data_IF_629813092732
#
_entry.id   IF_629813092732
#
_cell.length_a   1.000
_cell.length_b   1.000
_cell.length_c   1.000
_cell.angle_alpha   90.00
_cell.angle_beta   90.00
_cell.angle_gamma   90.00
#
_symmetry.space_group_name_H-M   'P 1'
#
loop_
_entity.id
_entity.type
_entity.pdbx_description
1 polymer ?
#
# COMPACT_ATOMS: atom_id res chain seq x y z
N UNK A 1 27.05 -0.66 -1.93
CA UNK A 1 26.37 -0.68 -3.29
C UNK A 1 26.51 1.04 -3.75
N UNK A 2 26.81 0.53 -5.15
CA UNK A 2 27.08 2.07 -5.54
C UNK A 2 25.56 2.82 -5.71
N UNK A 3 25.71 4.15 -5.64
CA UNK A 3 24.78 5.17 -5.54
C UNK A 3 23.92 4.97 -6.73
N UNK A 4 24.90 5.70 -7.89
CA UNK A 4 24.53 5.70 -8.87
C UNK A 4 23.61 4.26 -9.64
N UNK A 5 24.05 2.90 -9.04
CA UNK A 5 23.50 1.85 -9.84
C UNK A 5 21.96 1.28 -9.32
N UNK A 6 21.97 1.96 -7.80
CA UNK A 6 20.54 2.14 -7.17
C UNK A 6 19.86 2.95 -8.08
N UNK A 7 20.17 4.66 -7.97
CA UNK A 7 19.42 5.49 -8.84
C UNK A 7 19.11 4.95 -10.46
N UNK A 8 19.75 4.56 -11.05
CA UNK A 8 19.12 3.94 -12.67
C UNK A 8 18.17 2.89 -12.83
N UNK A 9 18.88 1.94 -11.72
CA UNK A 9 18.17 0.76 -11.81
C UNK A 9 16.25 1.21 -10.96
N UNK A 10 16.39 2.34 -10.14
CA UNK A 10 14.71 2.76 -9.66
C UNK A 10 14.62 3.29 -11.04
N UNK A 11 14.72 4.47 -11.37
CA UNK A 11 14.45 5.16 -12.76
C UNK A 11 13.63 4.33 -13.63
N UNK A 12 15.03 3.15 -14.17
CA UNK A 12 14.54 2.50 -15.36
C UNK A 12 13.20 1.59 -14.68
N UNK A 13 13.04 1.34 -13.36
CA UNK A 13 12.07 0.64 -12.92
C UNK A 13 10.52 1.05 -13.07
N UNK A 14 10.83 3.03 -13.30
CA UNK A 14 9.52 3.99 -13.23
C UNK A 14 9.20 4.27 -14.54
N UNK A 15 10.04 4.17 -15.55
CA UNK A 15 9.81 3.82 -17.29
C UNK A 15 9.05 2.74 -17.19
N UNK A 16 9.67 1.62 -16.97
CA UNK A 16 8.47 0.28 -17.35
C UNK A 16 7.53 0.41 -16.68
N UNK A 17 7.36 0.92 -15.65
CA UNK A 17 5.85 1.25 -15.13
C UNK A 17 4.91 2.05 -15.68
N UNK A 18 5.30 2.94 -15.98
CA UNK A 18 5.14 4.11 -17.00
C UNK A 18 4.47 3.71 -18.29
N UNK A 19 5.42 2.75 -18.61
CA UNK A 19 4.87 2.26 -19.81
C UNK A 19 3.84 1.03 -19.65
N UNK A 20 3.92 0.62 -18.97
CA UNK A 20 2.82 -0.45 -18.60
C UNK A 20 1.60 0.68 -17.82
N UNK A 21 1.35 2.06 -18.01
CA UNK A 21 0.03 2.62 -17.18
C UNK A 21 0.29 2.78 -15.73
N UNK A 22 1.35 2.06 -15.06
CA UNK A 22 1.39 2.05 -13.70
C UNK A 22 1.64 3.25 -13.18
N UNK A 23 0.84 3.97 -13.09
CA UNK A 23 1.16 5.74 -12.86
C UNK A 23 1.76 6.19 -11.76
N UNK A 24 1.41 5.63 -11.01
CA UNK A 24 1.09 5.88 -9.61
C UNK A 24 2.33 5.26 -8.82
N UNK A 25 2.74 3.74 -9.36
CA UNK A 25 4.24 3.45 -8.92
C UNK A 25 5.23 3.81 -9.80
N UNK A 26 5.23 4.14 -11.16
CA UNK A 26 5.96 5.21 -11.58
C UNK A 26 6.52 6.24 -11.17
N UNK A 27 5.25 6.94 -10.15
CA UNK A 27 5.48 8.22 -10.08
C UNK A 27 6.76 7.94 -8.61
N UNK A 28 6.20 6.76 -7.93
CA UNK A 28 7.10 6.81 -6.32
C UNK A 28 8.44 6.67 -6.85
N UNK A 29 8.61 5.94 -8.05
CA UNK A 29 9.99 5.45 -8.58
C UNK A 29 10.94 6.68 -9.31
N UNK A 30 10.04 8.02 -10.14
CA UNK A 30 10.91 9.04 -10.25
C UNK A 30 10.91 9.27 -9.09
N UNK A 31 10.39 9.89 -8.27
CA UNK A 31 10.25 10.79 -7.26
C UNK A 31 11.40 10.39 -6.19
N UNK A 32 11.86 9.22 -5.67
CA UNK A 32 13.08 8.12 -5.08
C UNK A 32 14.03 8.33 -6.04
N UNK A 33 13.82 8.10 -7.69
CA UNK A 33 15.22 8.34 -8.01
C UNK A 33 15.99 9.61 -8.64
N UNK A 34 15.17 10.76 -8.56
CA UNK A 34 15.02 11.80 -8.80
C UNK A 34 15.76 12.29 -7.20
N UNK A 35 15.31 12.21 -6.16
CA UNK A 35 15.97 12.59 -4.44
C UNK A 35 17.77 11.93 -4.92
N UNK A 36 17.63 10.67 -5.45
CA UNK A 36 19.17 10.15 -5.01
C UNK A 36 19.37 11.18 -6.20
N UNK A 37 19.57 11.46 -7.30
CA UNK A 37 20.25 12.08 -8.30
C UNK A 37 20.21 13.55 -7.67
N UNK A 38 19.22 14.19 -6.88
CA UNK A 38 19.41 15.77 -6.43
C UNK A 38 21.10 15.82 -5.42
N UNK A 39 20.63 14.45 -4.01
CA UNK A 39 21.45 14.34 -3.43
C UNK A 39 23.12 14.21 -3.71
N UNK A 40 23.22 13.27 -5.11
CA UNK A 40 24.47 12.83 -5.57
C UNK A 40 24.84 14.42 -6.59
N UNK A 41 24.24 14.95 -7.18
CA UNK A 41 24.34 16.54 -7.64
C UNK A 41 24.91 17.41 -6.39
N UNK A 42 24.67 17.43 -5.44
CA UNK A 42 25.68 18.36 -4.03
C UNK A 42 26.84 18.05 -3.24
N UNK A 43 27.14 16.62 -3.88
CA UNK A 43 28.44 16.11 -3.54
C UNK A 43 28.90 15.96 -4.86
N UNK A 44 28.87 15.80 -6.13
CA UNK A 44 29.54 15.93 -7.60
C UNK A 44 30.54 17.26 -7.83
N UNK A 45 31.70 17.14 -8.32
CA UNK A 45 32.94 17.93 -8.48
C UNK A 45 33.27 18.53 -9.71
N UNK A 46 32.64 17.39 -10.92
CA UNK A 46 33.26 17.57 -11.89
C UNK A 46 31.66 18.52 -12.24
N UNK A 47 32.33 19.32 -13.41
CA UNK A 47 31.43 20.54 -14.15
C UNK A 47 30.36 19.39 -14.97
N UNK A 48 31.19 18.91 -16.41
CA UNK A 48 30.72 17.82 -17.25
C UNK A 48 29.58 16.73 -16.70
N UNK A 49 29.99 16.07 -15.58
CA UNK A 49 29.16 15.37 -14.75
C UNK A 49 27.55 16.28 -14.31
N UNK A 50 27.86 17.67 -13.46
CA UNK A 50 26.84 17.89 -13.40
C UNK A 50 26.10 18.56 -14.30
N UNK A 51 26.61 18.98 -15.13
CA UNK A 51 25.43 19.47 -16.90
C UNK A 51 24.80 18.03 -16.70
N UNK A 52 25.18 16.78 -16.97
CA UNK A 52 24.23 15.68 -17.49
C UNK A 52 23.40 15.02 -16.39
N UNK A 53 23.55 15.37 -15.23
CA UNK A 53 23.29 15.16 -14.16
C UNK A 53 21.66 16.38 -13.87
N UNK A 54 21.63 16.96 -14.15
CA UNK A 54 20.99 18.66 -14.36
C UNK A 54 20.17 18.09 -15.41
N UNK A 55 20.86 17.88 -16.71
CA UNK A 55 19.59 17.24 -18.28
C UNK A 55 18.83 15.82 -17.37
N UNK A 56 19.26 14.93 -17.00
CA UNK A 56 19.02 13.85 -16.24
C UNK A 56 17.50 14.05 -15.63
N UNK A 57 18.05 15.42 -14.51
CA UNK A 57 17.08 15.78 -13.61
C UNK A 57 15.98 16.05 -14.09
N UNK A 58 16.07 17.15 -14.99
CA UNK A 58 15.01 17.71 -15.79
C UNK A 58 14.27 16.73 -16.77
N UNK A 59 14.90 16.07 -17.22
CA UNK A 59 13.67 14.75 -18.05
C UNK A 59 13.06 13.77 -17.59
N UNK A 60 13.55 13.38 -16.07
CA UNK A 60 12.78 12.63 -15.57
C UNK A 60 11.68 13.46 -14.84
N UNK A 61 11.86 14.47 -14.44
CA UNK A 61 11.02 15.59 -13.51
C UNK A 61 9.96 16.18 -14.15
N UNK A 62 10.55 16.49 -15.33
CA UNK A 62 9.24 16.76 -16.38
C UNK A 62 8.24 15.77 -16.79
N UNK A 63 8.49 14.25 -17.01
CA UNK A 63 7.56 13.27 -17.23
C UNK A 63 6.91 12.78 -15.63
N UNK A 64 7.95 12.88 -14.73
CA UNK A 64 7.00 12.58 -13.30
C UNK A 64 5.66 14.00 -12.99
N UNK A 65 6.02 15.56 -13.45
CA UNK A 65 5.24 16.12 -13.41
C UNK A 65 4.07 15.89 -14.88
N UNK A 66 3.82 15.78 -15.97
CA UNK A 66 3.05 15.11 -16.47
C UNK A 66 2.05 13.82 -16.18
N UNK A 67 2.90 12.37 -15.43
CA UNK A 67 2.23 11.73 -15.17
C UNK A 67 1.52 12.01 -13.40
N UNK A 68 1.98 12.97 -13.19
CA UNK A 68 0.98 13.72 -12.03
C UNK A 68 -0.43 14.45 -12.60
N UNK A 69 -0.23 15.10 -13.30
CA UNK A 69 -1.37 15.93 -13.83
C UNK A 69 -2.21 14.22 -14.45
N UNK A 70 -1.72 13.42 -15.17
CA UNK A 70 -2.56 12.70 -15.86
C UNK A 70 -3.64 11.80 -14.82
N UNK A 71 -2.91 11.21 -13.45
CA UNK A 71 -3.27 11.04 -12.17
C UNK A 71 -4.25 11.65 -11.45
N UNK A 72 -3.99 12.89 -11.40
CA UNK A 72 -5.54 13.81 -10.92
C UNK A 72 -6.12 14.00 -11.90
N UNK A 73 -6.12 14.52 -13.32
CA UNK A 73 -7.29 14.42 -14.47
C UNK A 73 -8.00 12.87 -14.37
N UNK A 74 -7.61 12.12 -14.21
CA UNK A 74 -8.25 10.50 -14.23
C UNK A 74 -8.81 10.10 -12.58
N UNK A 75 -8.37 11.10 -11.70
CA UNK A 75 -9.27 10.69 -9.98
C UNK A 75 -10.52 11.94 -10.16
N UNK A 76 -10.29 13.02 -11.17
CA UNK A 76 -11.26 14.06 -11.22
C UNK A 76 -12.21 13.50 -12.24
N UNK A 77 -11.99 12.99 -13.24
CA UNK A 77 -13.04 12.33 -14.36
C UNK A 77 -13.82 11.20 -13.27
N UNK A 78 -13.51 10.21 -12.10
CA UNK A 78 -13.97 8.83 -11.60
C UNK A 78 -13.55 7.92 -12.20
N UNK A 79 -12.38 8.05 -13.62
CA UNK A 79 -11.99 6.83 -14.01
C UNK A 79 -10.83 6.29 -13.88
N UNK A 80 -10.12 6.77 -12.89
CA UNK A 80 -8.60 6.55 -12.35
C UNK A 80 -9.03 4.81 -11.80
N UNK A 81 -8.16 4.09 -12.39
CA UNK A 81 -7.77 2.16 -12.60
C UNK A 81 -6.96 2.34 -12.24
N UNK A 82 -6.26 1.09 -11.38
CA UNK A 82 -4.79 0.30 -11.81
C UNK A 82 -4.99 -0.97 -10.80
N UNK A 83 -4.73 -1.78 -11.83
CA UNK A 83 -4.83 -3.44 -11.58
C UNK A 83 -3.04 -3.88 -11.24
N UNK A 84 -2.82 -4.45 -10.28
CA UNK A 84 -1.91 -5.26 -10.21
C UNK A 84 -2.21 -6.91 -10.09
N UNK A 85 -1.45 -7.57 -10.71
CA UNK A 85 -1.64 -8.90 -10.57
C UNK A 85 -0.37 -9.25 -9.74
N UNK A 86 -0.78 -10.78 -8.63
CA UNK A 86 0.59 -11.46 -8.08
C UNK A 86 0.34 -12.54 -8.36
N UNK A 87 1.50 -12.96 -8.99
CA UNK A 87 1.45 -14.29 -9.45
C UNK A 87 2.12 -15.29 -8.45
N UNK A 88 1.51 -16.54 -8.79
CA UNK A 88 1.56 -17.67 -7.65
C UNK A 88 3.17 -17.66 -7.46
N UNK A 89 3.60 -17.54 -6.04
CA UNK A 89 5.11 -17.54 -5.39
C UNK A 89 5.58 -16.48 -5.49
N UNK A 90 5.17 -15.17 -6.38
CA UNK A 90 5.72 -14.40 -6.76
C UNK A 90 5.99 -13.26 -4.77
N UNK A 91 7.09 -12.97 -4.73
CA UNK A 91 7.46 -12.04 -3.35
C UNK A 91 7.18 -10.41 -3.66
N UNK A 92 7.67 -9.63 -2.72
CA UNK A 92 7.79 -8.29 -2.74
C UNK A 92 6.27 -7.45 -2.85
N UNK A 93 5.29 -8.09 -2.46
CA UNK A 93 3.97 -7.90 -1.98
C UNK A 93 3.63 -7.67 -0.46
N UNK A 94 4.29 -7.03 0.22
CA UNK A 94 3.63 -6.83 1.10
C UNK A 94 2.76 -5.43 1.47
N UNK A 95 2.37 -5.27 2.52
CA UNK A 95 1.21 -3.68 2.38
C UNK A 95 1.53 -3.09 2.22
N UNK A 96 2.82 -2.54 2.81
CA UNK A 96 3.90 -1.67 2.58
C UNK A 96 4.14 -0.78 0.90
N UNK A 97 4.16 -2.27 0.48
CA UNK A 97 4.63 -2.31 -1.15
C UNK A 97 3.15 -2.07 -1.90
N UNK A 98 2.40 -2.59 -1.96
CA UNK A 98 0.83 -2.58 -2.27
C UNK A 98 -0.13 -1.21 -2.13
N UNK A 99 -0.37 -0.68 -1.00
CA UNK A 99 -0.80 0.04 -0.40
C UNK A 99 -0.22 1.48 -0.06
N UNK A 100 0.96 1.33 0.55
CA UNK A 100 1.98 2.39 0.56
C UNK A 100 1.84 3.66 0.29
N UNK A 101 1.74 4.11 -0.88
CA UNK A 101 1.47 5.36 -1.79
C UNK A 101 0.60 5.85 -1.83
N UNK A 102 -0.63 4.97 -1.30
CA UNK A 102 -1.62 5.80 -0.99
C UNK A 102 -2.30 6.25 0.45
N UNK A 103 -1.36 5.63 1.35
CA UNK A 103 -1.01 5.96 2.87
C UNK A 103 -0.45 7.57 2.91
N UNK A 104 -1.11 8.83 3.41
CA UNK A 104 -0.60 9.68 3.75
C UNK A 104 -0.96 10.28 4.89
N UNK A 105 -0.98 12.12 5.41
CA UNK A 105 -1.77 12.56 5.94
C UNK A 105 -3.25 12.88 5.51
N UNK A 106 -3.98 12.58 4.88
CA UNK A 106 -4.73 13.00 4.32
C UNK A 106 -6.20 11.82 4.70
N UNK A 107 -5.12 10.86 4.73
CA UNK A 107 -6.25 9.47 5.30
C UNK A 107 -6.58 10.16 6.81
N UNK A 108 -7.64 9.80 7.61
CA UNK A 108 -8.31 10.25 8.61
C UNK A 108 -8.98 8.99 8.74
N UNK A 109 -9.40 8.05 8.27
CA UNK A 109 -10.09 6.88 8.50
C UNK A 109 -10.01 6.04 7.66
N UNK A 110 -9.84 4.72 7.91
CA UNK A 110 -9.83 3.24 7.49
C UNK A 110 -11.35 2.07 7.49
N UNK A 111 -12.05 2.03 6.55
CA UNK A 111 -13.01 0.99 6.24
C UNK A 111 -12.35 -0.13 6.17
N UNK A 112 -12.41 -1.22 6.32
CA UNK A 112 -11.71 -3.04 6.07
C UNK A 112 -12.81 -3.83 5.91
N UNK A 113 -13.31 -4.18 4.79
CA UNK A 113 -14.44 -5.32 4.50
C UNK A 113 -13.43 -6.66 4.24
N UNK A 114 -13.34 -7.43 5.20
CA UNK A 114 -12.75 -8.71 4.62
C UNK A 114 -13.57 -10.50 5.47
N UNK A 115 -14.23 -10.84 4.72
CA UNK A 115 -14.99 -11.92 5.76
C UNK A 115 -14.04 -12.88 6.45
N UNK A 116 -12.88 -12.91 5.77
CA UNK A 116 -11.72 -14.05 6.00
C UNK A 116 -11.26 -13.47 7.54
N UNK A 117 -11.56 -12.10 8.21
CA UNK A 117 -10.54 -12.25 9.45
C UNK A 117 -10.74 -12.89 10.77
N UNK A 118 -10.35 -14.40 10.47
CA UNK A 118 -11.39 -15.37 11.59
C UNK A 118 -9.76 -15.98 12.17
N UNK A 119 -9.21 -16.57 11.83
CA UNK A 119 -8.35 -17.19 12.62
C UNK A 119 -6.72 -15.96 12.99
N UNK A 120 -5.98 -17.08 14.19
CA UNK A 120 -5.23 -15.95 14.50
C UNK A 120 -4.13 -15.09 13.50
N UNK A 121 -3.62 -15.87 12.19
CA UNK A 121 -2.46 -15.80 10.89
C UNK A 121 -3.57 -14.69 10.39
N UNK A 122 -4.79 -14.60 10.58
CA UNK A 122 -5.86 -13.60 9.57
C UNK A 122 -5.69 -12.45 10.29
N UNK A 123 -5.73 -12.49 11.57
CA UNK A 123 -5.88 -11.30 12.62
C UNK A 123 -4.48 -10.85 12.61
N UNK A 124 -2.86 -11.83 12.41
CA UNK A 124 -1.83 -11.19 12.45
C UNK A 124 -1.79 -10.30 11.10
N UNK A 125 -2.42 -10.64 9.90
CA UNK A 125 -2.49 -9.94 8.52
C UNK A 125 -3.32 -8.85 9.10
N UNK A 126 -4.50 -8.68 9.78
CA UNK A 126 -4.65 -7.34 10.05
C UNK A 126 -4.06 -6.37 11.14
N UNK A 127 -3.73 -7.08 11.77
CA UNK A 127 -2.85 -5.84 13.11
C UNK A 127 -1.47 -5.64 11.71
N UNK A 128 -0.83 -6.05 10.99
CA UNK A 128 0.35 -5.90 10.78
C UNK A 128 0.03 -4.46 9.18
N UNK A 129 -1.21 -4.54 8.61
CA UNK A 129 -2.26 -3.45 8.44
C UNK A 129 -1.83 -2.13 8.81
N UNK A 130 -2.82 -2.43 10.07
CA UNK A 130 -2.66 -1.71 11.53
C UNK A 130 -1.64 -0.98 11.43
N UNK A 131 -0.34 -1.83 12.21
CA UNK A 131 0.27 -1.21 11.82
C UNK A 131 1.47 -0.12 10.71
N UNK A 132 0.98 -0.27 9.87
CA UNK A 132 1.06 0.07 8.73
C UNK A 132 0.27 1.68 8.35
N UNK A 133 -0.84 1.41 8.71
CA UNK A 133 -1.81 2.67 8.85
C UNK A 133 -1.41 3.62 10.07
N UNK A 134 -1.17 3.35 11.15
CA UNK A 134 -0.55 4.01 11.84
C UNK A 134 1.09 4.56 11.94
N UNK A 135 1.77 4.12 11.67
CA UNK A 135 2.90 4.48 11.25
C UNK A 135 2.66 5.70 9.64
N UNK A 136 2.41 5.12 8.45
CA UNK A 136 2.18 6.00 7.61
C UNK A 136 0.79 7.11 7.49
N UNK A 137 -0.15 7.40 8.22
CA UNK A 137 -1.15 8.05 8.14
C UNK A 137 -1.67 8.83 9.60
N UNK A 138 -0.43 9.78 9.53
CA UNK A 138 -0.47 10.86 11.26
C UNK A 138 -1.58 11.06 11.08
N UNK A 139 -2.65 11.88 10.64
CA UNK A 139 -4.19 12.14 10.94
C UNK A 139 -4.75 11.00 10.81
N UNK A 140 -4.83 9.95 11.69
CA UNK A 140 -5.80 8.45 11.26
C UNK A 140 -6.10 8.77 12.58
N UNK A 141 -7.63 8.46 12.77
CA UNK A 141 -8.51 8.54 14.03
C UNK A 141 -9.19 7.52 14.28
N UNK A 142 -9.86 6.82 12.95
CA UNK A 142 -10.53 5.55 13.84
C UNK A 142 -10.38 4.06 12.00
N UNK A 143 -9.96 3.06 12.66
CA UNK A 143 -9.89 1.97 11.72
C UNK A 143 -11.40 1.49 11.93
N UNK A 144 -12.12 1.10 10.85
CA UNK A 144 -13.37 -0.17 11.11
C UNK A 144 -12.93 -1.04 9.96
N UNK A 145 -13.59 -2.10 10.97
CA UNK A 145 -13.20 -3.77 10.77
C UNK A 145 -15.06 -4.16 10.59
N UNK A 146 -15.00 -4.44 9.00
CA UNK A 146 -16.29 -5.15 8.69
C UNK A 146 -16.08 -6.71 8.54
N UNK A 147 -15.98 -7.58 9.57
CA UNK A 147 -15.21 -8.92 9.35
C UNK A 147 -17.23 -10.28 9.54
N UNK A 148 -16.72 -11.69 8.79
CA UNK A 148 -17.89 -12.16 9.45
C UNK A 148 -17.14 -13.22 10.58
N UNK A 149 -18.45 -13.43 11.48
CA UNK A 149 -18.27 -14.19 12.73
C UNK A 149 -17.54 -16.03 12.40
N UNK A 150 -16.45 -16.15 13.18
CA UNK A 150 -15.73 -17.88 13.19
C UNK A 150 -16.75 -18.62 13.88
N UNK A 151 -16.93 -19.63 13.23
CA UNK A 151 -18.43 -20.77 14.00
C UNK A 151 -17.46 -21.42 15.12
N UNK A 152 -16.19 -21.57 14.60
CA UNK A 152 -15.60 -22.39 15.86
C UNK A 152 -14.97 -21.75 17.09
N UNK A 153 -14.13 -20.84 16.56
CA UNK A 153 -13.21 -20.16 17.11
C UNK A 153 -13.84 -18.39 17.61
N UNK A 154 -14.57 -18.34 17.30
CA UNK A 154 -15.34 -17.12 17.83
C UNK A 154 -14.87 -15.95 18.85
N UNK A 155 -14.59 -16.61 20.06
CA UNK A 155 -13.88 -16.08 21.27
C UNK A 155 -12.66 -15.75 21.22
N UNK A 156 -11.98 -16.36 20.31
CA UNK A 156 -10.41 -16.39 20.12
C UNK A 156 -10.25 -15.29 19.36
N UNK A 157 -11.31 -15.05 18.26
CA UNK A 157 -11.01 -14.04 16.93
C UNK A 157 -11.77 -12.94 17.43
N UNK A 158 -12.73 -12.57 18.87
CA UNK A 158 -12.63 -11.52 19.67
C UNK A 158 -12.01 -11.04 20.48
N UNK A 159 -10.85 -11.78 20.56
CA UNK A 159 -10.08 -11.61 21.71
C UNK A 159 -8.73 -11.10 21.24
N UNK A 160 -8.91 -11.52 20.09
CA UNK A 160 -7.34 -10.38 18.88
C UNK A 160 -8.34 -9.42 18.86
N UNK A 161 -9.08 -9.48 18.46
CA UNK A 161 -9.93 -7.57 18.11
C UNK A 161 -10.16 -7.57 19.30
N UNK A 162 -10.26 -7.58 20.15
CA UNK A 162 -9.85 -6.60 21.74
C UNK A 162 -9.19 -6.34 22.30
N UNK A 163 -7.79 -6.65 21.80
CA UNK A 163 -6.40 -6.90 22.05
C UNK A 163 -6.14 -5.52 21.41
N UNK A 164 -6.26 -5.83 20.16
CA UNK A 164 -6.13 -4.54 19.06
C UNK A 164 -6.48 -3.83 19.12
N UNK A 165 -7.42 -3.55 19.42
CA UNK A 165 -8.38 -2.38 20.01
C UNK A 165 -7.81 -1.66 21.25
N UNK A 166 -7.32 -2.09 22.44
CA UNK A 166 -7.00 -1.52 23.13
C UNK A 166 -5.50 -0.91 23.01
N UNK A 167 -4.73 -1.75 21.80
CA UNK A 167 -3.39 -0.86 21.94
C UNK A 167 -3.72 -0.39 21.05
N UNK A 168 -4.18 -0.12 19.88
CA UNK A 168 -4.29 1.09 18.80
C UNK A 168 -4.96 2.32 19.82
N UNK A 169 -5.83 2.60 20.78
CA UNK A 169 -5.73 3.58 21.97
C UNK A 169 -4.43 4.34 22.12
N UNK A 170 -3.50 3.61 22.28
CA UNK A 170 -2.39 4.05 22.71
C UNK A 170 -1.77 4.80 21.56
N UNK A 171 -2.42 4.88 20.63
CA UNK A 171 -2.15 6.09 19.25
C UNK A 171 -3.35 6.97 19.00
N UNK A 172 -4.21 7.34 19.83
CA UNK A 172 -4.87 7.40 19.70
C UNK A 172 -6.01 6.98 18.14
N UNK A 173 -6.12 6.37 17.71
CA UNK A 173 -6.52 5.36 16.75
C UNK A 173 -8.02 4.62 17.48
N UNK A 174 -8.80 4.60 16.96
CA UNK A 174 -10.32 4.08 17.54
C UNK A 174 -10.44 2.67 16.82
N UNK A 175 -10.29 1.63 16.99
CA UNK A 175 -10.97 0.69 16.17
C UNK A 175 -12.23 0.37 16.38
N UNK A 176 -13.29 -0.03 15.73
CA UNK A 176 -14.60 -0.35 15.17
C UNK A 176 -14.96 -1.49 14.50
N UNK A 177 -15.23 -2.68 15.51
CA UNK A 177 -15.59 -4.18 14.75
C UNK A 177 -16.81 -4.28 14.42
N UNK A 178 -17.25 -4.65 13.09
CA UNK A 178 -18.44 -4.94 13.09
C UNK A 178 -18.71 -6.31 12.69
N UNK A 179 -19.78 -7.47 12.40
CA UNK A 179 -19.81 -8.67 12.02
C UNK A 179 -21.27 -8.60 10.94
N UNK A 180 -20.66 -9.20 10.05
CA UNK A 180 -21.86 -9.39 9.22
C UNK A 180 -22.01 -10.65 8.17
N UNK A 181 -22.77 -11.34 8.04
CA UNK A 181 -23.03 -12.69 7.44
C UNK A 181 -22.97 -12.76 6.00
N UNK A 182 -23.57 -11.62 5.49
CA UNK A 182 -23.69 -11.87 3.85
C UNK A 182 -22.73 -10.59 3.35
N UNK A 183 -21.37 -10.24 3.81
CA UNK A 183 -20.20 -9.78 3.82
C UNK A 183 -19.73 -10.80 2.70
N UNK A 184 -19.71 -10.08 0.95
CA UNK A 184 -18.52 -11.00 0.67
C UNK A 184 -17.47 -10.27 -0.30
N UNK A 185 -17.57 -8.63 -0.18
CA UNK A 185 -16.11 -7.65 -0.63
C UNK A 185 -15.16 -8.10 0.37
N UNK A 186 -13.99 -8.07 -0.47
CA UNK A 186 -12.91 -7.63 0.05
C UNK A 186 -11.92 -6.23 -0.32
N UNK A 187 -12.10 -5.35 0.75
CA UNK A 187 -11.69 -3.96 -0.11
C UNK A 187 -11.11 -3.49 0.95
N UNK A 188 -10.46 -2.04 0.57
CA UNK A 188 -9.64 -1.23 1.71
C UNK A 188 -10.17 0.09 1.65
N UNK A 189 -10.72 0.83 2.17
CA UNK A 189 -11.45 2.55 1.78
C UNK A 189 -10.89 2.95 2.72
N UNK A 190 -10.12 4.24 2.33
CA UNK A 190 -9.26 5.05 2.66
C UNK A 190 -10.17 6.23 2.21
N UNK A 191 -10.20 7.66 3.82
CA UNK A 191 -10.78 8.61 3.80
C UNK A 191 -10.69 9.27 2.78
N UNK A 192 -9.33 9.48 2.12
CA UNK A 192 -8.64 9.85 1.11
C UNK A 192 -9.51 10.00 -0.19
N UNK A 193 -10.43 8.67 -0.36
CA UNK A 193 -11.35 8.71 -1.81
C UNK A 193 -10.53 7.05 -2.46
N UNK A 194 -9.53 6.75 -2.03
CA UNK A 194 -8.76 5.41 -2.42
C UNK A 194 -9.38 4.39 -2.17
N UNK A 195 -9.90 3.17 -2.87
CA UNK A 195 -10.74 2.27 -2.81
C UNK A 195 -9.44 0.86 -3.39
N UNK A 196 -9.15 0.02 -2.64
CA UNK A 196 -8.01 -1.18 -3.02
C UNK A 196 -9.16 -2.38 -2.75
N UNK A 197 -9.28 -3.24 -3.80
CA UNK A 197 -10.18 -4.63 -3.62
C UNK A 197 -9.24 -5.83 -4.23
N UNK A 198 -9.06 -6.89 -3.02
CA UNK A 198 -8.41 -7.90 -3.21
C UNK A 198 -8.99 -9.01 -3.57
N UNK A 199 -8.44 -9.65 -4.56
CA UNK A 199 -9.17 -11.07 -4.56
C UNK A 199 -9.26 -12.03 -3.55
N UNK A 200 -8.51 -11.78 -3.36
CA UNK A 200 -8.41 -12.75 -1.57
C UNK A 200 -8.31 -11.98 -0.15
N UNK A 201 -8.07 -11.00 -0.31
CA UNK A 201 -8.96 -10.18 0.79
C UNK A 201 -6.75 -10.22 1.14
N UNK A 202 -6.71 -9.98 2.84
CA UNK A 202 -5.76 -9.63 3.56
C UNK A 202 -5.05 -11.45 3.23
N UNK A 203 -5.60 -11.94 3.41
CA UNK A 203 -5.04 -13.76 3.73
C UNK A 203 -4.33 -14.20 2.11
N UNK A 204 -3.60 -13.31 1.14
CA UNK A 204 -3.16 -13.83 0.23
C UNK A 204 -1.59 -14.26 0.51
N UNK A 205 -0.96 -14.61 1.82
CA UNK A 205 0.53 -14.69 1.50
C UNK A 205 0.15 -16.36 2.01
N UNK A 206 1.32 -17.06 1.23
CA UNK A 206 1.17 -18.73 1.85
C UNK A 206 1.87 -18.71 3.49
N UNK A 207 1.72 -19.76 3.60
CA UNK A 207 2.24 -20.57 5.33
C UNK A 207 3.67 -20.34 4.44
N UNK A 208 4.50 -20.09 5.69
CA UNK A 208 5.91 -19.97 5.42
C UNK A 208 6.48 -21.55 5.50
N UNK A 209 7.53 -22.15 5.31
CA UNK A 209 7.96 -23.27 5.13
C UNK A 209 8.02 -23.68 6.59
N UNK A 210 8.69 -23.25 7.58
CA UNK A 210 8.99 -23.25 8.45
C UNK A 210 8.96 -22.15 9.48
N UNK A 211 8.79 -22.29 10.92
CA UNK A 211 9.14 -21.28 11.94
C UNK A 211 10.31 -20.33 12.13
N UNK A 212 11.16 -20.76 11.12
CA UNK A 212 12.22 -19.79 11.31
C UNK A 212 12.84 -19.86 9.69
N UNK A 213 12.38 -18.65 9.13
CA UNK A 213 12.55 -18.98 7.77
C UNK A 213 12.36 -17.17 6.74
N UNK A 214 13.09 -17.31 6.11
CA UNK A 214 13.01 -15.79 5.16
C UNK A 214 11.38 -15.11 5.08
N UNK A 215 10.86 -14.17 4.96
CA UNK A 215 9.33 -14.21 5.20
C UNK A 215 8.64 -14.45 6.17
N UNK A 216 9.02 -14.95 7.47
CA UNK A 216 7.95 -15.15 8.60
C UNK A 216 7.80 -13.21 8.95
N UNK A 217 8.86 -12.69 9.01
CA UNK A 217 8.35 -11.63 9.71
C UNK A 217 7.99 -10.55 8.36
N UNK A 218 9.24 -10.53 7.76
CA UNK A 218 9.09 -9.53 6.52
C UNK A 218 8.60 -10.43 4.87
N UNK A 219 7.07 -9.51 5.19
CA UNK A 219 6.27 -10.23 4.20
C UNK A 219 6.42 -9.67 2.76
N UNK A 220 7.97 -8.50 2.80
CA UNK A 220 8.21 -8.62 1.05
C UNK A 220 8.83 -10.16 0.52
N UNK A 221 8.88 -10.69 1.39
CA UNK A 221 10.08 -11.98 1.21
C UNK A 221 9.00 -13.25 1.10
N UNK A 222 7.69 -13.26 2.00
CA UNK A 222 7.00 -14.10 1.84
C UNK A 222 6.43 -14.49 0.11
N UNK A 223 6.38 -15.81 -0.06
CA UNK A 223 6.00 -15.94 -1.41
C UNK A 223 4.35 -15.93 -1.13
N UNK A 224 3.09 -15.42 -2.48
CA UNK A 224 1.88 -15.31 -2.40
C UNK A 224 1.14 -16.19 -2.78
N UNK A 225 -0.24 -16.43 -2.88
CA UNK A 225 -0.70 -17.09 -3.77
C UNK A 225 -1.23 -15.78 -4.68
N UNK A 226 -1.56 -16.56 -6.16
CA UNK A 226 -2.04 -15.36 -7.13
C UNK A 226 -3.53 -14.80 -6.63
N UNK A 227 -3.18 -13.41 -7.22
CA UNK A 227 -4.48 -12.95 -6.91
C UNK A 227 -4.60 -11.72 -7.50
N UNK A 228 -5.59 -10.95 -7.93
CA UNK A 228 -5.41 -9.38 -7.89
C UNK A 228 -5.47 -7.99 -6.93
N UNK A 229 -4.69 -7.35 -7.21
CA UNK A 229 -5.47 -6.25 -6.60
C UNK A 229 -5.63 -5.01 -7.54
N UNK A 230 -6.80 -4.16 -6.77
CA UNK A 230 -7.75 -3.22 -8.42
C UNK A 230 -7.76 -2.33 -7.17
N UNK A 231 -7.50 -1.18 -7.80
CA UNK A 231 -6.82 -0.01 -6.96
C UNK A 231 -8.21 0.99 -8.10
N UNK A 232 -8.76 1.88 -7.34
CA UNK A 232 -9.39 2.69 -7.59
C UNK A 232 -9.81 4.11 -6.82
N UNK A 233 -10.54 5.38 -7.29
CA UNK A 233 -10.44 6.18 -6.85
C UNK A 233 -11.89 6.70 -6.85
N UNK A 234 -12.76 7.20 -5.70
CA UNK A 234 -13.99 7.35 -5.66
C UNK A 234 -14.00 8.94 -5.30
N UNK A 235 -14.42 9.67 -5.25
CA UNK A 235 -15.30 11.10 -5.23
C UNK A 235 -16.03 11.38 -4.10
N UNK A 236 -16.83 10.14 -3.87
CA UNK A 236 -17.80 10.31 -2.92
C UNK A 236 -17.79 9.24 -1.28
N UNK A 237 -16.49 8.97 -1.35
CA UNK A 237 -15.91 8.15 -0.28
C UNK A 237 -16.06 8.99 1.48
N UNK A 238 -15.87 10.78 0.94
CA UNK A 238 -15.65 11.50 1.91
C UNK A 238 -17.38 11.93 2.45
N UNK A 239 -18.48 11.67 1.57
CA UNK A 239 -19.67 12.05 1.86
C UNK A 239 -20.11 10.99 2.80
N UNK A 240 -19.96 9.64 2.30
CA UNK A 240 -20.74 8.15 2.99
C UNK A 240 -20.37 8.08 4.72
N UNK A 241 -19.06 8.67 4.82
CA UNK A 241 -18.61 9.04 6.21
C UNK A 241 -18.52 10.31 7.02
N UNK A 242 -18.51 11.03 6.51
CA UNK A 242 -18.38 12.29 7.04
C UNK A 242 -19.96 13.12 7.36
#
# INVERSE_FOLDING_TARGET
MNIESAAVNILKRGVELDTKKRYTEALVCYQEGLQILVDKIKGEHDDSNKTYLRKKIEEYMNRAEVIKKMVLQQKDAGQFHEQVHIENNSTGHSYKALFGRFLDDDVEFVVVEDPYIRSFNQCQNFLRLCELLVRSCTNLRHIELVTSKDSKTEDEQRKCFTNLANDLLKYRVQLIVRFSETLHDRQITLGSGWIIKIGRGLDFFKAPENKFCLGVYDLDLRPCHETTVDIVHSKNVKQSYG
#
